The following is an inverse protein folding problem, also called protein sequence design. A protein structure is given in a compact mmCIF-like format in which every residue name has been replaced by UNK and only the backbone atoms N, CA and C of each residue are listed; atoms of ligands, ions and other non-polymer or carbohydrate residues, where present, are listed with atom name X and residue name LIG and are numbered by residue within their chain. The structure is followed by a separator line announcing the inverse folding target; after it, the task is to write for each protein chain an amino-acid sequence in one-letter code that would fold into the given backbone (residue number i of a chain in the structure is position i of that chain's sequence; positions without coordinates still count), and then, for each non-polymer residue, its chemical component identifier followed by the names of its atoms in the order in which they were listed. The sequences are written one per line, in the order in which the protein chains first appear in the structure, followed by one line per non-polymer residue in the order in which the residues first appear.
data_IF_650332134817
#
_entry.id   IF_650332134817
#
_cell.length_a   1.000
_cell.length_b   1.000
_cell.length_c   1.000
_cell.angle_alpha   90.00
_cell.angle_beta   90.00
_cell.angle_gamma   90.00
#
_symmetry.space_group_name_H-M   'P 1'
#
loop_
_entity.id
_entity.type
_entity.pdbx_description
1 polymer ?
#
# COMPACT_ATOMS: atom_id res chain seq x y z
N UNK A 1 -1.44 -4.99 2.87
CA UNK A 1 -0.34 -3.92 3.57
C UNK A 1 -0.25 -4.03 4.46
N UNK A 2 1.14 -3.85 5.25
CA UNK A 2 1.66 -3.76 6.65
C UNK A 2 1.74 -2.65 7.08
N UNK A 3 1.54 -3.03 8.62
CA UNK A 3 2.05 -2.07 9.45
C UNK A 3 2.14 -2.70 10.94
N UNK A 4 3.50 -1.50 11.13
CA UNK A 4 3.94 -2.11 12.05
C UNK A 4 4.71 -1.24 13.16
N UNK A 5 5.24 -0.79 14.19
CA UNK A 5 5.97 0.20 14.87
C UNK A 5 7.87 -0.35 14.35
N UNK A 6 8.62 0.69 15.45
CA UNK A 6 9.90 0.41 14.74
C UNK A 6 9.79 0.62 15.94
N UNK A 7 11.30 -0.12 16.84
CA UNK A 7 12.13 0.20 17.95
C UNK A 7 12.21 1.39 19.00
N UNK A 8 11.65 2.45 17.95
CA UNK A 8 11.80 4.11 18.81
C UNK A 8 10.11 3.58 19.01
N UNK A 9 9.08 2.82 18.79
CA UNK A 9 7.56 3.06 18.97
C UNK A 9 7.00 3.82 17.43
N UNK A 10 7.88 4.63 16.57
CA UNK A 10 7.14 4.71 15.48
C UNK A 10 6.27 4.00 14.67
N UNK A 11 5.08 4.47 14.49
CA UNK A 11 4.30 3.29 13.75
C UNK A 11 4.20 4.12 12.14
N UNK A 12 4.31 2.91 11.58
CA UNK A 12 4.60 3.18 9.93
C UNK A 12 3.60 1.91 9.16
N UNK A 13 3.40 2.83 7.88
CA UNK A 13 2.32 1.61 6.97
C UNK A 13 3.21 1.66 5.58
N UNK A 14 2.90 0.07 5.08
CA UNK A 14 3.58 -0.23 4.13
C UNK A 14 2.28 -0.48 3.05
N UNK A 15 2.26 0.06 1.96
CA UNK A 15 0.78 -0.20 0.81
C UNK A 15 1.67 -0.71 -0.37
N UNK A 16 1.36 -2.14 -0.66
CA UNK A 16 1.77 -3.03 -1.96
C UNK A 16 0.90 -3.21 -2.74
N UNK A 17 0.68 -3.20 -4.05
CA UNK A 17 -0.21 -3.31 -4.94
C UNK A 17 0.61 -4.47 -5.28
N UNK A 18 -0.83 -5.34 -5.70
CA UNK A 18 -0.39 -7.11 -6.14
C UNK A 18 -1.33 -6.90 -7.41
N UNK A 19 -0.71 -7.64 -8.85
CA UNK A 19 -1.68 -7.33 -9.62
C UNK A 19 -0.88 -8.38 -11.19
N UNK A 20 -1.77 -9.22 -11.73
CA UNK A 20 -1.87 -10.25 -12.54
C UNK A 20 -1.20 -9.90 -14.10
N UNK A 21 -0.34 -9.18 -14.53
CA UNK A 21 -0.22 -9.25 -16.06
C UNK A 21 0.55 -10.45 -16.98
N UNK A 22 0.02 -10.01 -18.05
CA UNK A 22 0.59 -11.47 -18.60
C UNK A 22 1.99 -11.92 -18.84
N UNK A 23 2.54 -13.39 -19.02
CA UNK A 23 3.71 -13.60 -18.58
C UNK A 23 4.73 -13.52 -19.62
N UNK A 24 6.03 -14.29 -20.01
CA UNK A 24 6.76 -13.70 -21.09
C UNK A 24 6.95 -14.59 -21.74
N UNK A 25 5.29 -15.77 -21.59
CA UNK A 25 5.61 -16.64 -23.11
C UNK A 25 3.72 -16.70 -23.06
N UNK A 26 3.29 -17.03 -24.06
CA UNK A 26 1.79 -17.06 -24.27
C UNK A 26 0.91 -18.02 -23.75
N UNK A 27 -0.05 -17.74 -23.32
CA UNK A 27 -1.05 -18.39 -22.05
C UNK A 27 -0.14 -18.73 -21.03
N UNK A 28 0.79 -17.85 -20.33
CA UNK A 28 1.35 -17.46 -19.10
C UNK A 28 1.05 -16.49 -18.86
N UNK A 29 0.94 -16.62 -16.68
CA UNK A 29 0.40 -15.03 -16.24
C UNK A 29 1.64 -15.02 -15.04
N UNK A 30 1.46 -13.48 -14.94
CA UNK A 30 3.11 -13.32 -13.97
C UNK A 30 2.44 -12.28 -12.92
N UNK A 31 2.50 -13.11 -11.40
CA UNK A 31 2.06 -12.24 -10.29
C UNK A 31 3.08 -10.76 -10.45
N UNK A 32 2.80 -9.11 -9.99
CA UNK A 32 3.31 -8.29 -10.27
C UNK A 32 3.13 -7.41 -8.81
N UNK A 33 4.24 -7.12 -8.31
CA UNK A 33 4.22 -6.27 -6.70
C UNK A 33 4.33 -4.96 -7.17
N UNK A 34 4.49 -3.81 -6.60
CA UNK A 34 4.59 -2.70 -6.63
C UNK A 34 4.48 -1.91 -4.95
N UNK A 35 5.51 -1.08 -4.59
CA UNK A 35 5.38 -0.45 -3.56
C UNK A 35 4.50 0.58 -3.85
N UNK A 36 3.55 0.85 -3.20
CA UNK A 36 2.56 2.46 -3.69
C UNK A 36 2.96 3.09 -2.59
N UNK A 37 2.89 2.96 -1.30
CA UNK A 37 3.62 3.80 -0.52
C UNK A 37 4.44 2.97 0.88
N UNK A 38 5.30 3.64 1.71
CA UNK A 38 5.93 3.53 2.79
C UNK A 38 5.76 4.99 3.43
N UNK A 39 4.69 4.92 4.64
CA UNK A 39 4.39 6.63 5.51
C UNK A 39 4.58 6.19 7.17
N UNK A 40 4.65 7.25 7.47
CA UNK A 40 5.00 7.18 9.36
C UNK A 40 3.17 7.98 9.24
N UNK A 41 2.52 7.34 10.19
CA UNK A 41 1.61 7.31 10.75
C UNK A 41 1.08 7.48 12.03
N UNK A 42 1.85 8.73 12.63
CA UNK A 42 1.52 9.27 14.09
C UNK A 42 0.54 9.69 14.49
N UNK A 43 -0.15 9.24 15.89
CA UNK A 43 -1.46 9.57 16.71
C UNK A 43 -2.34 8.40 16.92
N UNK A 44 -3.71 8.45 16.44
CA UNK A 44 -4.18 7.38 16.78
C UNK A 44 -4.85 6.46 15.66
N UNK A 45 -4.95 5.17 15.87
CA UNK A 45 -4.66 3.95 14.72
C UNK A 45 -6.17 3.77 14.95
N UNK A 46 -6.89 4.55 14.71
CA UNK A 46 -8.73 3.99 14.62
C UNK A 46 -8.90 2.98 13.02
N UNK A 47 -9.61 2.70 12.84
CA UNK A 47 -10.42 2.53 11.83
C UNK A 47 -10.63 3.58 10.95
N UNK A 48 -11.48 4.33 11.19
CA UNK A 48 -11.47 5.54 10.25
C UNK A 48 -10.30 6.38 9.99
N UNK A 49 -9.21 6.56 10.74
CA UNK A 49 -8.18 7.56 10.78
C UNK A 49 -7.29 6.42 9.47
N UNK A 50 -6.82 5.09 9.87
CA UNK A 50 -6.17 4.25 9.29
C UNK A 50 -6.69 4.46 7.55
N UNK A 51 -7.93 4.11 7.91
CA UNK A 51 -8.83 4.42 5.76
C UNK A 51 -8.89 5.89 5.37
N UNK A 52 -9.06 6.44 5.72
CA UNK A 52 -8.72 8.11 5.58
C UNK A 52 -7.12 8.47 4.67
N UNK A 53 -6.49 7.84 5.67
CA UNK A 53 -4.68 7.80 5.39
C UNK A 53 -4.40 6.74 4.32
N UNK A 54 -5.47 6.03 4.08
CA UNK A 54 -4.99 4.85 3.60
C UNK A 54 -5.40 5.50 1.59
N UNK A 55 -6.66 5.91 2.11
CA UNK A 55 -7.40 6.79 0.66
C UNK A 55 -6.58 7.96 0.01
N UNK A 56 -6.09 8.68 1.01
CA UNK A 56 -4.94 9.52 0.68
C UNK A 56 -3.53 9.12 0.01
N UNK A 57 -3.16 8.34 0.72
CA UNK A 57 -1.99 7.68 -0.23
C UNK A 57 -2.40 6.79 -1.43
N UNK A 58 -3.22 6.23 -1.68
CA UNK A 58 -3.56 5.75 -2.93
C UNK A 58 -3.79 6.91 -3.99
N UNK A 59 -4.80 8.05 -3.91
CA UNK A 59 -4.83 8.96 -4.10
C UNK A 59 -3.63 10.30 -4.85
N UNK A 60 -2.30 9.85 -3.80
CA UNK A 60 -1.50 10.48 -3.69
C UNK A 60 -0.57 9.55 -5.66
N UNK A 61 -1.02 8.16 -5.32
CA UNK A 61 -0.43 7.81 -6.76
C UNK A 61 -1.42 7.45 -7.49
N UNK A 62 -2.53 8.32 -7.45
CA UNK A 62 -3.02 8.19 -8.72
C UNK A 62 -4.10 7.10 -9.22
N UNK A 63 -3.80 5.86 -8.35
CA UNK A 63 -4.66 4.99 -8.27
C UNK A 63 -5.88 4.93 -8.37
N UNK A 64 -6.90 5.77 -7.08
CA UNK A 64 -8.39 5.88 -7.79
C UNK A 64 -8.72 6.56 -8.57
N UNK A 65 -7.92 7.35 -10.00
CA UNK A 65 -8.70 8.05 -10.70
C UNK A 65 -8.66 6.92 -11.78
N UNK A 66 -10.16 7.19 -12.49
CA UNK A 66 -10.90 6.21 -12.98
C UNK A 66 -9.98 6.11 -14.55
#
# INVERSE_FOLDING_TARGET
SDIWSDENYRPFLAITAHWISKGDQPGTLKMKAGLVAFHHIPGNHTGINLAETTLRLLDRASITEK
#
